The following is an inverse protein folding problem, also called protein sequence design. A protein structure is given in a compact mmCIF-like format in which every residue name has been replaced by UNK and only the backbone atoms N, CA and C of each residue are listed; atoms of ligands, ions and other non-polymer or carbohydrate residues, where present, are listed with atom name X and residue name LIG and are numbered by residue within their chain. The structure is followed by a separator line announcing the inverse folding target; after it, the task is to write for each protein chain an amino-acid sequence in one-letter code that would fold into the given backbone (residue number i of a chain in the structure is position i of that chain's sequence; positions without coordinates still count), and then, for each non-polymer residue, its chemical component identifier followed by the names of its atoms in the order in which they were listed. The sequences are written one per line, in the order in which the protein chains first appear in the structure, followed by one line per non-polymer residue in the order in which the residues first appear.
data_IF_319477455772
#
_entry.id   IF_319477455772
#
_cell.length_a   1.000
_cell.length_b   1.000
_cell.length_c   1.000
_cell.angle_alpha   90.00
_cell.angle_beta   90.00
_cell.angle_gamma   90.00
#
_symmetry.space_group_name_H-M   'P 1'
#
loop_
_entity.id
_entity.type
_entity.pdbx_description
1 polymer ?
#
# COMPACT_ATOMS: atom_id res chain seq x y z
N UNK A 1 3.59 -7.03 -18.31
CA UNK A 1 3.99 -6.18 -17.46
C UNK A 1 2.80 -6.08 -16.33
N UNK A 2 2.47 -6.10 -15.09
CA UNK A 2 1.09 -5.44 -14.68
C UNK A 2 1.52 -4.15 -13.82
N UNK A 3 0.40 -3.40 -14.13
CA UNK A 3 0.25 -1.87 -13.37
C UNK A 3 -0.16 -1.91 -12.43
N UNK A 4 0.39 -0.33 -11.85
CA UNK A 4 -0.34 -0.81 -10.63
C UNK A 4 -0.82 1.14 -10.75
N UNK A 5 -2.71 1.46 -11.29
CA UNK A 5 -3.04 2.71 -10.87
C UNK A 5 -3.42 2.89 -9.62
N UNK A 6 -2.44 4.16 -9.18
CA UNK A 6 -2.67 4.68 -7.71
C UNK A 6 -3.70 5.77 -8.26
N UNK A 7 -4.64 5.48 -7.26
CA UNK A 7 -6.05 6.72 -7.21
C UNK A 7 -5.27 7.51 -6.87
N UNK A 8 -6.15 9.14 -7.30
CA UNK A 8 -5.90 10.49 -6.68
C UNK A 8 -5.75 10.32 -5.02
N UNK A 9 -4.59 10.96 -5.09
CA UNK A 9 -4.41 11.25 -3.69
C UNK A 9 -3.70 13.00 -3.07
N UNK A 10 -4.90 13.58 -2.39
CA UNK A 10 -4.64 15.01 -2.54
C UNK A 10 -3.15 15.74 -1.57
N UNK A 11 -2.83 14.82 -1.03
CA UNK A 11 -1.58 14.95 -0.25
C UNK A 11 -0.54 14.74 -1.46
N UNK A 12 -0.57 13.18 -1.78
CA UNK A 12 1.13 12.45 -2.06
C UNK A 12 0.88 12.50 -3.41
N UNK A 13 -0.45 12.29 -4.38
CA UNK A 13 -0.27 11.88 -5.62
C UNK A 13 -1.86 12.41 -6.65
N UNK A 14 -1.96 14.15 -6.01
CA UNK A 14 -3.12 14.89 -6.40
C UNK A 14 -4.05 14.29 -7.84
N UNK A 15 -2.59 13.75 -8.66
CA UNK A 15 -3.94 13.29 -9.88
C UNK A 15 -4.15 12.17 -9.83
N UNK A 16 -3.84 11.13 -9.38
CA UNK A 16 -3.10 10.12 -9.03
C UNK A 16 -2.46 9.53 -10.58
N UNK A 17 -2.64 8.30 -10.82
CA UNK A 17 -1.19 7.36 -12.02
C UNK A 17 -1.43 6.62 -12.56
N UNK A 18 -0.27 6.11 -13.17
CA UNK A 18 -0.37 4.43 -13.54
C UNK A 18 1.24 4.22 -14.00
N UNK A 19 1.32 2.95 -13.15
CA UNK A 19 2.79 2.78 -13.13
C UNK A 19 3.12 1.38 -13.05
N UNK A 20 4.40 1.48 -14.03
CA UNK A 20 4.68 0.02 -14.58
C UNK A 20 5.06 -1.03 -13.14
N UNK A 21 4.81 -2.18 -12.92
CA UNK A 21 5.04 -2.99 -11.90
C UNK A 21 5.97 -4.07 -12.53
N UNK A 22 6.74 -4.53 -11.53
CA UNK A 22 7.11 -5.92 -12.16
C UNK A 22 6.43 -7.29 -11.23
N UNK A 23 6.37 -8.81 -11.16
CA UNK A 23 6.20 -9.34 -10.46
C UNK A 23 6.97 -9.56 -9.23
N UNK A 24 6.48 -9.70 -8.06
CA UNK A 24 6.92 -9.50 -6.80
C UNK A 24 7.84 -8.63 -6.36
N UNK A 25 7.46 -7.21 -7.10
CA UNK A 25 7.47 -5.83 -6.47
C UNK A 25 6.70 -5.48 -5.11
N UNK A 26 6.78 -5.16 -4.33
CA UNK A 26 5.72 -4.48 -3.29
C UNK A 26 5.16 -3.26 -4.05
N UNK A 27 3.64 -3.03 -3.82
CA UNK A 27 2.63 -1.89 -3.76
C UNK A 27 3.12 -0.53 -3.14
N UNK A 28 4.17 -0.81 -2.35
CA UNK A 28 5.01 0.71 -1.63
C UNK A 28 6.37 0.41 -2.50
N UNK A 29 7.38 -0.57 -3.21
CA UNK A 29 8.50 -0.14 -4.00
C UNK A 29 8.31 0.66 -5.32
N UNK A 30 6.83 -0.09 -6.21
CA UNK A 30 6.28 1.00 -6.87
C UNK A 30 6.01 2.54 -6.46
N UNK A 31 5.26 2.52 -5.32
CA UNK A 31 4.74 3.56 -5.57
C UNK A 31 6.67 4.84 -5.33
N UNK A 32 7.09 4.23 -4.02
CA UNK A 32 8.29 5.16 -3.96
C UNK A 32 9.35 5.02 -4.78
N UNK A 33 9.47 4.39 -5.95
CA UNK A 33 10.01 4.66 -7.11
C UNK A 33 9.74 5.43 -8.24
N UNK A 34 8.83 5.77 -7.82
CA UNK A 34 7.63 6.90 -8.66
C UNK A 34 7.79 8.15 -8.12
N UNK A 35 7.66 8.72 -6.61
CA UNK A 35 8.05 9.70 -6.33
C UNK A 35 6.90 9.79 -5.20
N UNK A 36 5.91 8.46 -4.81
CA UNK A 36 4.69 8.61 -3.91
C UNK A 36 5.22 8.28 -2.92
N UNK A 37 5.68 9.24 -1.74
CA UNK A 37 6.04 9.52 -0.49
C UNK A 37 5.64 8.57 0.67
N UNK A 38 4.89 7.42 0.16
CA UNK A 38 3.90 6.52 1.25
C UNK A 38 4.60 6.83 2.41
N UNK A 39 4.45 6.77 3.97
CA UNK A 39 5.03 6.59 4.68
C UNK A 39 5.52 5.32 5.21
N UNK A 40 6.64 4.87 5.58
CA UNK A 40 7.03 3.57 6.18
C UNK A 40 7.99 3.43 6.79
N UNK A 41 7.82 4.02 8.32
CA UNK A 41 8.44 4.14 9.69
C UNK A 41 8.83 3.15 9.99
N UNK A 42 8.56 1.71 9.76
CA UNK A 42 9.24 0.16 10.59
C UNK A 42 9.92 -0.19 9.28
N UNK A 43 10.60 0.55 8.66
CA UNK A 43 11.24 0.13 7.42
C UNK A 43 10.68 -1.09 6.69
N UNK A 44 9.54 -1.02 6.05
CA UNK A 44 9.16 -2.13 5.44
C UNK A 44 9.58 -3.48 6.34
N UNK A 45 9.34 -3.36 7.56
CA UNK A 45 9.53 -4.58 8.74
C UNK A 45 7.87 -5.09 9.08
N UNK A 46 6.87 -5.03 8.55
CA UNK A 46 5.42 -5.32 8.76
C UNK A 46 5.14 -5.08 10.23
N UNK A 47 5.47 -4.02 10.69
CA UNK A 47 5.11 -3.74 12.20
C UNK A 47 4.83 -1.98 12.34
N UNK A 48 4.19 -1.25 11.44
CA UNK A 48 3.48 -0.64 11.55
C UNK A 48 2.05 -0.61 10.44
N UNK A 49 1.74 0.98 10.43
CA UNK A 49 0.75 0.63 9.22
C UNK A 49 0.60 2.05 8.26
N UNK A 50 2.20 2.82 8.83
CA UNK A 50 1.82 3.97 7.80
C UNK A 50 1.65 3.65 6.38
N UNK A 51 2.35 2.61 5.89
CA UNK A 51 2.20 2.26 4.53
C UNK A 51 0.87 1.31 3.42
N UNK A 52 -0.30 1.66 4.85
CA UNK A 52 -1.85 0.95 4.65
C UNK A 52 -2.32 1.49 3.33
N UNK A 53 -2.67 0.34 2.42
CA UNK A 53 -3.33 0.74 1.28
C UNK A 53 -4.68 -0.27 0.69
N UNK A 54 -5.35 0.43 0.28
CA UNK A 54 -6.62 -0.40 -0.02
C UNK A 54 -6.74 -0.93 -1.59
N UNK A 55 -6.40 -2.24 -1.53
CA UNK A 55 -6.66 -2.30 -3.60
C UNK A 55 -7.52 -2.73 -3.68
N UNK A 56 -8.17 -1.51 -4.70
CA UNK A 56 -9.91 -1.41 -4.77
C UNK A 56 -10.01 -2.38 -6.18
N UNK A 57 -8.92 -2.62 -7.06
CA UNK A 57 -9.15 -3.96 -7.81
C UNK A 57 -7.89 -4.94 -8.11
N UNK A 58 -7.77 -6.36 -8.37
CA UNK A 58 -6.91 -7.13 -8.06
C UNK A 58 -6.52 -7.60 -6.81
N UNK A 59 -7.24 -7.51 -5.66
CA UNK A 59 -7.01 -8.03 -4.59
C UNK A 59 -6.69 -9.68 -4.23
N UNK A 60 -7.63 -10.01 -5.39
CA UNK A 60 -7.93 -11.61 -5.48
C UNK A 60 -6.64 -12.38 -5.89
N UNK A 61 -5.94 -11.46 -6.47
CA UNK A 61 -4.05 -11.79 -7.48
C UNK A 61 -3.28 -12.16 -6.62
N UNK A 62 -3.59 -11.60 -5.23
CA UNK A 62 -2.13 -11.55 -4.05
C UNK A 62 -2.50 -12.64 -3.44
N UNK A 63 -0.93 -12.78 -2.65
CA UNK A 63 -1.20 -13.76 -1.73
C UNK A 63 -1.76 -13.01 -0.66
N UNK A 64 -2.26 -14.21 0.16
CA UNK A 64 -3.27 -13.70 1.57
C UNK A 64 -2.40 -12.98 2.03
N UNK A 65 -2.79 -11.89 3.04
CA UNK A 65 -2.00 -11.64 4.07
C UNK A 65 -1.75 -12.48 5.33
N UNK A 66 -0.81 -12.32 6.01
CA UNK A 66 0.00 -13.33 6.97
C UNK A 66 -0.64 -12.49 8.61
N UNK A 67 -0.71 -13.28 9.41
CA UNK A 67 -1.01 -12.99 10.57
C UNK A 67 -0.79 -11.93 11.06
N UNK A 68 0.75 -11.71 11.16
CA UNK A 68 1.40 -10.81 11.69
C UNK A 68 0.98 -9.34 10.85
N UNK A 69 0.65 -9.48 9.44
CA UNK A 69 -0.04 -8.58 8.80
C UNK A 69 -1.41 -8.10 9.50
N UNK A 70 -2.26 -8.98 9.56
CA UNK A 70 -3.56 -8.64 9.76
C UNK A 70 -3.59 -8.34 11.20
N UNK A 71 -2.61 -8.38 12.41
CA UNK A 71 -2.58 -7.58 13.66
C UNK A 71 -2.00 -6.83 13.45
N UNK A 72 -1.35 -6.17 12.06
CA UNK A 72 -0.99 -4.92 11.92
C UNK A 72 -2.43 -3.72 11.54
N UNK A 73 -3.05 -4.33 10.24
CA UNK A 73 -3.99 -3.96 9.97
C UNK A 73 -5.56 -3.73 10.71
N UNK A 74 -5.51 -4.71 11.76
CA UNK A 74 -6.71 -3.84 13.10
C UNK A 74 -6.47 -2.97 13.74
N UNK A 75 -4.91 -2.31 13.55
CA UNK A 75 -4.58 -0.87 14.06
C UNK A 75 -4.63 0.15 13.32
N UNK A 76 -4.60 0.06 11.90
CA UNK A 76 -4.84 0.95 10.73
C UNK A 76 -6.13 1.81 10.66
N UNK A 77 -5.96 2.76 10.65
CA UNK A 77 -7.31 3.76 10.25
C UNK A 77 -7.50 3.75 8.97
N UNK A 78 -9.15 3.61 8.77
CA UNK A 78 -10.31 3.16 7.80
C UNK A 78 -9.65 1.66 7.25
N UNK A 79 -9.66 1.07 8.22
CA UNK A 79 -9.43 -0.60 7.29
C UNK A 79 -10.90 -1.03 6.93
N UNK A 80 -10.63 -1.76 5.80
CA UNK A 80 -11.34 -2.38 4.79
C UNK A 80 -10.73 -3.19 4.20
N UNK A 81 -12.11 -4.67 4.06
CA UNK A 81 -11.59 -5.95 3.35
C UNK A 81 -10.34 -5.84 2.49
N UNK A 82 -10.22 -5.06 1.77
CA UNK A 82 -9.01 -5.13 0.51
C UNK A 82 -8.10 -4.45 0.89
N UNK A 83 -8.01 -4.26 2.69
CA UNK A 83 -6.95 -3.22 3.21
C UNK A 83 -5.54 -4.48 2.86
N UNK A 84 -4.34 -3.34 2.70
CA UNK A 84 -3.19 -4.65 2.86
C UNK A 84 -1.78 -3.17 3.20
N UNK A 85 -0.87 -4.03 3.67
CA UNK A 85 0.28 -3.29 3.80
C UNK A 85 1.49 -2.97 2.73
N UNK A 86 1.05 -2.06 2.36
CA UNK A 86 1.92 -1.51 1.05
C UNK A 86 3.17 -2.52 0.97
N UNK A 87 4.17 -2.34 2.05
CA UNK A 87 5.39 -3.30 2.06
C UNK A 87 5.35 -4.75 1.70
N UNK A 88 3.95 -5.35 2.33
CA UNK A 88 3.45 -7.23 2.29
C UNK A 88 3.38 -7.26 0.93
N UNK A 89 2.12 -6.62 0.41
CA UNK A 89 1.37 -6.72 -0.81
C UNK A 89 2.19 -6.76 -2.24
N UNK A 90 2.27 -7.98 -2.32
CA UNK A 90 3.57 -8.33 -4.03
C UNK A 90 2.94 -8.47 -5.32
N UNK A 91 2.92 -7.63 -6.09
CA UNK A 91 2.06 -7.29 -6.98
C UNK A 91 2.31 -9.13 -7.67
N UNK A 92 1.58 -9.39 -8.48
CA UNK A 92 1.49 -10.76 -9.35
C UNK A 92 1.59 -10.63 -11.03
N UNK A 93 1.07 -11.55 -11.77
CA UNK A 93 0.41 -11.28 -13.22
C UNK A 93 -0.47 -9.95 -13.60
N UNK A 94 -1.24 -9.76 -12.23
CA UNK A 94 -2.98 -9.13 -12.89
C UNK A 94 -2.38 -7.35 -12.49
N UNK A 95 -3.05 -6.58 -13.22
CA UNK A 95 -3.17 -5.33 -12.53
C UNK A 95 -3.73 -5.11 -11.33
N UNK A 96 -3.66 -3.53 -10.68
CA UNK A 96 -4.03 -3.47 -9.42
C UNK A 96 -4.62 -1.74 -9.80
N UNK A 97 -5.37 -1.83 -8.95
CA UNK A 97 -5.85 -0.11 -8.50
C UNK A 97 -5.93 0.32 -7.06
N UNK A 98 -5.19 0.61 -6.22
CA UNK A 98 -4.26 0.81 -5.51
C UNK A 98 -5.02 2.54 -4.98
N UNK A 99 -5.91 2.72 -3.95
CA UNK A 99 -6.33 3.71 -2.72
C UNK A 99 -5.17 3.96 -1.79
N UNK A 100 -4.94 4.89 -1.49
CA UNK A 100 -3.97 5.58 -0.51
C UNK A 100 -4.66 6.39 0.63
N UNK A 101 -4.64 5.68 1.48
CA UNK A 101 -5.52 6.70 2.72
C UNK A 101 -5.52 7.80 2.97
N UNK A 102 -6.45 8.53 3.28
CA UNK A 102 -6.41 9.71 3.77
C UNK A 102 -5.62 10.02 5.40
N UNK A 103 -5.71 9.49 5.79
CA UNK A 103 -4.89 9.46 6.81
C UNK A 103 -4.10 7.90 7.55
N UNK A 104 -3.30 8.15 8.11
CA UNK A 104 -2.47 6.95 8.87
C UNK A 104 -1.73 6.70 10.14
N UNK A 105 -1.91 6.54 10.98
CA UNK A 105 -1.61 6.06 12.34
C UNK A 105 0.03 6.21 11.91
N UNK A 106 0.96 7.18 12.41
CA UNK A 106 2.33 7.37 12.77
C UNK A 106 2.82 7.30 14.35
N UNK A 107 2.73 6.09 15.16
CA UNK A 107 3.59 6.45 16.73
C UNK A 107 5.17 6.49 16.68
N UNK A 108 5.44 6.89 15.45
CA UNK A 108 7.28 7.39 15.60
C UNK A 108 6.79 8.89 15.48
N UNK A 109 5.87 9.69 14.82
CA UNK A 109 5.89 11.18 14.39
C UNK A 109 6.12 11.60 15.87
N UNK A 110 6.92 12.11 16.44
CA UNK A 110 7.12 13.56 17.45
C UNK A 110 6.21 14.57 17.07
N UNK A 111 5.45 15.35 18.20
CA UNK A 111 4.49 16.43 17.87
C UNK A 111 5.65 17.88 17.83
#
# INVERSE_FOLDING_TARGET
MPKIVFLPNAELLPEGGVFDAQPGDTILDVALRNGIDIEHACEMSCACTTCHCVVREGFDSLAESTELEDDMLDKAWGLEPESRLGCQARVTDEDLVVEIPRYTVNHAREH
#
